data_IF_417247600572
#
_entry.id   IF_417247600572
#
_cell.length_a   1.000
_cell.length_b   1.000
_cell.length_c   1.000
_cell.angle_alpha   90.00
_cell.angle_beta   90.00
_cell.angle_gamma   90.00
#
_symmetry.space_group_name_H-M   'P 1'
#
loop_
_entity.id
_entity.type
_entity.pdbx_description
1 polymer ?
#
# COMPACT_ATOMS: atom_id res chain seq x y z
N UNK A 1 -20.81 23.31 18.61
CA UNK A 1 -20.45 22.42 17.40
C UNK A 1 -20.46 21.34 17.86
N UNK A 2 -21.23 20.94 16.76
CA UNK A 2 -22.09 19.22 16.74
C UNK A 2 -21.30 18.84 15.82
N UNK A 3 -20.64 17.86 15.62
CA UNK A 3 -19.97 17.34 14.80
C UNK A 3 -20.92 15.73 14.12
N UNK A 4 -21.26 15.59 12.95
CA UNK A 4 -22.25 14.49 12.65
C UNK A 4 -20.71 13.33 12.14
N UNK A 5 -21.00 12.51 13.15
CA UNK A 5 -20.34 11.77 12.65
C UNK A 5 -20.94 10.87 11.67
N UNK A 6 -20.22 10.81 10.30
CA UNK A 6 -20.26 9.83 9.31
C UNK A 6 -19.92 8.73 8.87
N UNK A 7 -20.18 7.77 10.10
CA UNK A 7 -19.18 6.92 10.38
C UNK A 7 -20.52 5.95 9.76
N UNK A 8 -19.97 5.15 8.41
CA UNK A 8 -21.14 4.12 7.87
C UNK A 8 -20.46 3.04 8.53
N UNK A 9 -21.29 2.09 8.70
CA UNK A 9 -21.23 0.98 9.45
C UNK A 9 -21.18 0.37 8.55
N UNK A 10 -19.22 -0.19 8.58
CA UNK A 10 -18.74 -1.17 8.22
C UNK A 10 -19.10 -2.65 9.12
N UNK A 11 -19.77 -3.73 8.48
CA UNK A 11 -19.62 -4.94 8.66
C UNK A 11 -18.15 -5.35 8.78
N UNK A 12 -18.05 -6.58 9.67
CA UNK A 12 -17.00 -7.43 9.87
C UNK A 12 -16.10 -8.26 8.80
N UNK A 13 -17.59 -8.43 7.72
CA UNK A 13 -17.09 -8.76 6.39
C UNK A 13 -16.55 -8.28 5.53
N UNK A 14 -17.08 -6.76 5.08
CA UNK A 14 -16.56 -5.83 4.74
C UNK A 14 -15.11 -5.32 5.37
N UNK A 15 -14.62 -5.18 6.47
CA UNK A 15 -13.60 -5.12 6.62
C UNK A 15 -12.59 -5.99 6.06
N UNK A 16 -13.01 -7.18 6.46
CA UNK A 16 -12.34 -8.47 5.74
C UNK A 16 -11.86 -8.24 4.31
N UNK A 17 -12.39 -7.93 3.70
CA UNK A 17 -12.83 -7.99 2.48
C UNK A 17 -11.80 -6.48 1.69
N UNK A 18 -11.51 -5.65 2.40
CA UNK A 18 -10.95 -4.29 2.20
C UNK A 18 -9.62 -4.77 2.27
N UNK A 19 -9.41 -5.46 3.48
CA UNK A 19 -8.07 -5.57 4.30
C UNK A 19 -7.28 -6.57 3.24
N UNK A 20 -8.56 -7.44 3.06
CA UNK A 20 -7.30 -8.83 1.81
C UNK A 20 -7.70 -8.23 0.31
N UNK A 21 -7.86 -7.01 -0.32
CA UNK A 21 -7.93 -6.30 -1.43
C UNK A 21 -6.86 -5.33 -1.29
N UNK A 22 -6.59 -4.41 0.17
CA UNK A 22 -5.06 -3.84 0.23
C UNK A 22 -4.19 -5.23 0.51
N UNK A 23 -4.09 -5.91 0.80
CA UNK A 23 -3.17 -7.16 1.12
C UNK A 23 -2.60 -7.45 -0.59
N UNK A 24 -3.60 -7.92 -1.24
CA UNK A 24 -3.18 -8.23 -2.26
C UNK A 24 -2.91 -7.15 -2.90
N UNK A 25 -3.75 -5.66 -3.50
CA UNK A 25 -3.15 -4.70 -4.05
C UNK A 25 -1.31 -5.04 -3.81
N UNK A 26 -0.79 -4.52 -2.33
CA UNK A 26 0.75 -5.26 -2.02
C UNK A 26 1.35 -5.62 -2.10
N UNK A 27 0.89 -6.88 -2.27
CA UNK A 27 1.72 -8.39 -3.11
C UNK A 27 1.93 -7.98 -4.19
N UNK A 28 1.01 -7.43 -5.19
CA UNK A 28 0.74 -7.53 -6.54
C UNK A 28 1.94 -6.11 -7.19
N UNK A 29 1.95 -5.41 -5.87
CA UNK A 29 2.88 -3.92 -7.07
C UNK A 29 3.97 -4.13 -6.20
N UNK A 30 4.34 -4.65 -5.32
CA UNK A 30 5.66 -5.45 -5.14
C UNK A 30 6.12 -6.81 -6.09
N UNK A 31 5.22 -7.42 -6.31
CA UNK A 31 5.32 -8.90 -7.18
C UNK A 31 6.12 -8.10 -8.35
N UNK A 32 5.00 -7.35 -9.10
CA UNK A 32 5.16 -6.41 -10.49
C UNK A 32 6.21 -6.06 -10.38
N UNK A 33 6.63 -5.17 -9.68
CA UNK A 33 8.22 -4.21 -9.80
C UNK A 33 9.35 -4.72 -9.06
N UNK A 34 9.20 -5.56 -8.31
CA UNK A 34 10.38 -7.00 -8.29
C UNK A 34 11.06 -7.69 -9.51
N UNK A 35 9.55 -7.94 -10.38
CA UNK A 35 10.29 -8.88 -11.20
C UNK A 35 9.80 -7.94 -12.90
N UNK A 36 9.81 -6.55 -12.88
CA UNK A 36 10.24 -5.78 -14.04
C UNK A 36 10.85 -6.15 -14.77
N UNK A 37 10.98 -6.62 -15.87
CA UNK A 37 11.71 -6.28 -16.86
C UNK A 37 12.40 -5.00 -17.20
N UNK A 38 11.35 -3.70 -17.19
CA UNK A 38 11.78 -2.95 -16.99
C UNK A 38 12.81 -2.27 -16.24
N UNK A 39 13.91 -2.26 -16.51
CA UNK A 39 15.10 -1.84 -15.26
C UNK A 39 14.58 -0.39 -14.67
N UNK A 40 13.96 0.48 -15.49
CA UNK A 40 13.78 1.79 -14.66
C UNK A 40 13.14 1.73 -13.72
N UNK A 41 11.99 1.00 -13.66
CA UNK A 41 10.81 0.58 -12.78
C UNK A 41 11.21 -0.39 -11.13
N UNK A 42 11.67 -1.27 -11.52
CA UNK A 42 12.67 -2.18 -10.85
C UNK A 42 13.35 -1.34 -9.95
N UNK A 43 15.20 -0.73 -10.23
CA UNK A 43 15.33 0.18 -9.72
C UNK A 43 15.19 1.24 -8.74
N UNK A 44 13.63 1.69 -9.46
CA UNK A 44 12.96 2.73 -8.67
C UNK A 44 12.32 2.07 -7.25
N UNK A 45 11.71 0.98 -7.27
CA UNK A 45 11.54 0.55 -6.04
C UNK A 45 12.56 0.42 -5.16
N UNK A 46 13.74 -0.52 -6.06
CA UNK A 46 15.28 -0.90 -4.92
C UNK A 46 15.37 0.58 -4.33
N UNK A 47 15.35 1.91 -4.82
CA UNK A 47 16.27 3.36 -4.32
C UNK A 47 14.48 3.72 -3.27
N UNK A 48 13.42 3.53 -3.58
CA UNK A 48 12.59 3.84 -2.52
C UNK A 48 12.94 2.63 -1.54
N UNK A 49 13.00 1.27 -1.53
CA UNK A 49 13.74 0.92 -0.09
C UNK A 49 14.78 1.68 0.59
N UNK A 50 16.10 1.82 0.26
CA UNK A 50 16.87 2.54 0.42
C UNK A 50 16.58 4.19 1.52
N UNK A 51 15.81 4.42 -0.06
CA UNK A 51 14.72 5.81 0.89
C UNK A 51 14.07 5.81 1.89
N UNK A 52 13.65 4.99 2.21
CA UNK A 52 12.94 4.28 3.50
C UNK A 52 13.26 4.47 5.02
N UNK A 53 14.84 4.51 4.17
CA UNK A 53 15.41 4.50 5.92
C UNK A 53 15.37 6.20 5.97
N UNK A 54 14.73 6.62 6.93
CA UNK A 54 14.41 7.71 7.22
C UNK A 54 15.49 8.95 7.35
N UNK A 55 15.39 10.36 7.20
CA UNK A 55 16.31 10.98 6.94
C UNK A 55 17.81 10.87 8.01
N UNK A 56 18.89 11.63 7.06
CA UNK A 56 19.96 11.89 7.55
C UNK A 56 19.74 13.29 7.89
N UNK A 57 18.62 13.55 9.06
CA UNK A 57 18.98 14.59 9.76
C UNK A 57 19.18 13.93 11.58
#
# INVERSE_FOLDING_TARGET
MNYVSLGASVSSQSRFVQLALAAFLGVFVMGFVGFSHIDAVHNAAHDYRHSMGFPCH
#
